data_IF_882646294678
#
_entry.id   IF_882646294678
#
_cell.length_a   1.000
_cell.length_b   1.000
_cell.length_c   1.000
_cell.angle_alpha   90.00
_cell.angle_beta   90.00
_cell.angle_gamma   90.00
#
_symmetry.space_group_name_H-M   'P 1'
#
loop_
_entity.id
_entity.type
_entity.pdbx_description
1 polymer ?
#
# COMPACT_ATOMS: atom_id res chain seq x y z
N UNK A 1 -10.51 -9.40 -22.56
CA UNK A 1 -11.82 -9.23 -21.29
C UNK A 1 -12.23 -7.92 -21.48
N UNK A 2 -13.26 -8.07 -21.67
CA UNK A 2 -14.22 -6.52 -21.57
C UNK A 2 -13.64 -5.95 -20.36
N UNK A 3 -12.98 -4.76 -20.59
CA UNK A 3 -12.42 -3.92 -19.60
C UNK A 3 -14.22 -3.19 -18.45
N UNK A 4 -14.06 -3.48 -17.22
CA UNK A 4 -15.26 -2.76 -16.41
C UNK A 4 -14.96 -1.58 -16.84
N UNK A 5 -16.56 -1.17 -16.95
CA UNK A 5 -16.63 0.57 -17.63
C UNK A 5 -16.02 1.47 -16.08
N UNK A 6 -15.78 1.15 -15.04
CA UNK A 6 -15.86 2.03 -13.75
C UNK A 6 -14.04 1.78 -14.32
N UNK A 7 -13.47 1.19 -14.79
CA UNK A 7 -11.94 1.46 -14.88
C UNK A 7 -11.23 2.31 -15.82
N UNK A 8 -12.28 2.42 -16.96
CA UNK A 8 -11.74 3.38 -18.17
C UNK A 8 -12.16 5.01 -16.90
N UNK A 9 -12.94 5.21 -16.66
CA UNK A 9 -13.27 6.52 -15.66
C UNK A 9 -12.16 6.84 -14.62
N UNK A 10 -11.65 5.48 -14.39
CA UNK A 10 -10.33 5.64 -13.42
C UNK A 10 -9.46 6.40 -13.55
N UNK A 11 -8.65 5.63 -14.83
CA UNK A 11 -7.55 5.38 -15.60
C UNK A 11 -7.82 7.02 -15.86
N UNK A 12 -8.99 7.70 -16.70
CA UNK A 12 -8.72 8.81 -17.19
C UNK A 12 -8.84 9.87 -15.68
N UNK A 13 -9.31 9.51 -15.10
CA UNK A 13 -9.02 10.39 -14.01
C UNK A 13 -7.56 10.48 -13.54
N UNK A 14 -6.68 9.18 -13.08
CA UNK A 14 -5.87 9.33 -13.19
C UNK A 14 -4.54 10.10 -14.33
N UNK A 15 -4.85 9.71 -15.59
CA UNK A 15 -4.08 10.83 -16.52
C UNK A 15 -4.37 12.36 -16.51
N UNK A 16 -5.25 12.52 -16.01
CA UNK A 16 -6.04 13.83 -15.62
C UNK A 16 -4.84 14.72 -14.49
N UNK A 17 -3.70 13.87 -13.66
CA UNK A 17 -3.58 14.32 -12.56
C UNK A 17 -1.48 13.95 -12.98
N UNK A 18 -1.72 13.02 -13.51
CA UNK A 18 -0.34 12.71 -13.81
C UNK A 18 0.05 12.11 -15.29
N UNK A 19 0.98 12.28 -15.79
CA UNK A 19 1.53 11.51 -17.45
C UNK A 19 1.99 9.90 -16.60
N UNK A 20 1.18 9.19 -16.45
CA UNK A 20 1.78 7.43 -16.60
C UNK A 20 1.87 6.73 -17.69
N UNK A 21 2.83 5.92 -17.36
CA UNK A 21 3.61 5.00 -18.45
C UNK A 21 2.63 3.82 -17.88
N UNK A 22 2.32 3.14 -17.06
CA UNK A 22 1.49 1.73 -17.22
C UNK A 22 0.55 2.03 -15.96
N UNK A 23 -0.51 1.33 -15.53
CA UNK A 23 -1.68 1.19 -14.94
C UNK A 23 -1.60 -0.23 -14.51
N UNK A 24 -2.08 -0.82 -13.73
CA UNK A 24 -2.34 -2.14 -13.06
C UNK A 24 -3.35 -2.14 -12.03
N UNK A 25 -4.29 -2.78 -12.32
CA UNK A 25 -5.23 -3.65 -11.02
C UNK A 25 -4.57 -4.47 -10.47
N UNK A 26 -3.74 -4.22 -8.96
CA UNK A 26 -2.92 -4.55 -8.38
C UNK A 26 -4.48 -5.72 -7.24
N UNK A 27 -5.44 -5.12 -6.90
CA UNK A 27 -6.28 -5.47 -5.82
C UNK A 27 -7.22 -5.14 -6.00
N UNK A 28 -8.75 -5.48 -5.82
CA UNK A 28 -9.81 -4.67 -5.59
C UNK A 28 -10.83 -5.63 -4.47
N UNK A 29 -11.64 -4.78 -3.95
CA UNK A 29 -13.04 -5.10 -2.73
C UNK A 29 -14.06 -5.22 -3.80
N UNK A 30 -14.37 -6.65 -2.67
CA UNK A 30 -16.47 -6.55 -3.77
C UNK A 30 -17.66 -5.72 -2.89
N UNK A 31 -18.41 -6.01 -3.64
CA UNK A 31 -19.81 -5.90 -2.43
C UNK A 31 -19.95 -6.87 -1.53
N UNK A 32 -19.25 -7.87 -1.44
CA UNK A 32 -19.12 -8.98 -0.37
C UNK A 32 -18.37 -8.90 0.60
N UNK A 33 -17.37 -7.69 0.48
CA UNK A 33 -15.94 -7.70 1.39
C UNK A 33 -14.83 -8.76 0.69
N UNK A 34 -15.26 -9.24 0.00
CA UNK A 34 -13.90 -10.23 -0.58
C UNK A 34 -12.68 -9.61 -1.47
N UNK A 35 -11.49 -9.83 -0.97
CA UNK A 35 -9.85 -9.39 -1.81
C UNK A 35 -9.98 -10.16 -2.12
N UNK A 36 -9.50 -9.55 -3.96
CA UNK A 36 -9.08 -10.18 -4.88
C UNK A 36 -7.88 -9.64 -5.07
N UNK A 37 -6.58 -10.21 -5.60
CA UNK A 37 -5.71 -9.92 -5.99
C UNK A 37 -4.24 -10.63 -6.72
N UNK A 38 -3.78 -9.74 -7.47
CA UNK A 38 -2.44 -10.46 -8.94
C UNK A 38 -1.39 -11.33 -7.79
N UNK A 39 -1.51 -11.02 -6.45
CA UNK A 39 -0.62 -11.77 -5.39
C UNK A 39 -0.78 -13.01 -5.00
N UNK A 40 -2.34 -12.86 -5.22
CA UNK A 40 -2.82 -14.62 -4.72
C UNK A 40 -3.67 -15.05 -5.60
N UNK A 41 -4.01 -14.78 -6.65
CA UNK A 41 -4.39 -15.42 -7.93
C UNK A 41 -4.29 -14.24 -9.16
N UNK A 42 -3.50 -14.70 -10.12
CA UNK A 42 -3.18 -13.81 -10.99
C UNK A 42 -4.43 -13.59 -12.24
N UNK A 43 -5.37 -14.53 -11.71
CA UNK A 43 -6.40 -14.52 -13.00
C UNK A 43 -7.83 -13.97 -12.03
N UNK A 44 -8.03 -12.59 -12.14
CA UNK A 44 -9.64 -12.51 -11.42
C UNK A 44 -10.16 -11.58 -12.62
N UNK A 45 -11.85 -12.18 -12.68
CA UNK A 45 -12.51 -11.21 -13.00
C UNK A 45 -13.32 -10.29 -11.93
N UNK A 46 -13.35 -8.71 -12.15
CA UNK A 46 -14.07 -7.73 -11.51
C UNK A 46 -14.93 -7.81 -11.33
N UNK A 47 -15.94 -8.15 -10.08
CA UNK A 47 -17.51 -8.11 -10.14
C UNK A 47 -17.97 -7.24 -8.96
N UNK A 48 -18.67 -6.22 -9.07
CA UNK A 48 -19.32 -5.14 -8.18
C UNK A 48 -18.02 -4.83 -7.38
N UNK A 49 -16.90 -4.13 -8.48
CA UNK A 49 -15.75 -3.52 -6.93
C UNK A 49 -16.76 -2.19 -5.80
N UNK A 50 -16.45 -2.28 -4.80
CA UNK A 50 -16.42 -1.53 -4.13
C UNK A 50 -14.84 -0.36 -3.96
N UNK A 51 -13.70 -1.12 -3.76
CA UNK A 51 -12.39 -0.58 -3.55
C UNK A 51 -11.26 -1.36 -4.31
N UNK A 52 -10.89 -0.03 -4.55
CA UNK A 52 -9.12 -0.85 -5.46
C UNK A 52 -8.08 -0.41 -5.24
N UNK A 53 -7.31 -1.17 -5.73
CA UNK A 53 -5.63 -1.09 -5.18
C UNK A 53 -4.77 -0.84 -6.66
N UNK A 54 -4.41 -0.36 -6.81
CA UNK A 54 -3.51 0.07 -8.53
C UNK A 54 -2.41 0.66 -8.16
N UNK A 55 -1.49 -0.01 -9.18
CA UNK A 55 0.05 0.58 -9.44
C UNK A 55 -0.31 1.45 -10.55
N UNK A 56 0.55 2.50 -10.11
CA UNK A 56 0.23 3.81 -11.17
C UNK A 56 2.26 3.88 -11.12
N UNK A 57 2.81 3.92 -12.79
CA UNK A 57 4.29 3.88 -13.09
C UNK A 57 4.45 5.19 -14.12
N UNK A 58 5.03 6.51 -13.40
CA UNK A 58 4.76 7.56 -14.29
C UNK A 58 5.91 8.38 -13.60
N UNK A 59 5.82 9.69 -14.33
CA UNK A 59 6.97 10.68 -13.72
C UNK A 59 6.65 11.47 -12.67
N UNK A 60 7.04 10.88 -11.57
CA UNK A 60 6.99 11.11 -9.95
C UNK A 60 8.24 11.44 -9.36
N UNK A 61 9.04 12.97 -9.31
CA UNK A 61 9.80 13.23 -9.01
C UNK A 61 9.73 13.24 -7.33
N UNK A 62 10.36 12.40 -6.29
CA UNK A 62 10.16 11.54 -4.90
C UNK A 62 9.87 12.54 -4.07
N UNK A 63 9.92 13.96 -3.95
CA UNK A 63 9.44 15.05 -3.06
C UNK A 63 8.17 15.28 -3.27
N UNK A 64 7.40 15.37 -4.59
CA UNK A 64 5.91 15.12 -4.62
C UNK A 64 5.06 14.24 -4.36
N UNK A 65 5.72 12.70 -3.94
CA UNK A 65 5.22 11.54 -4.30
C UNK A 65 3.66 11.62 -3.57
N UNK A 66 3.99 11.57 -2.44
CA UNK A 66 2.93 11.70 -1.06
C UNK A 66 1.46 12.65 -1.93
N UNK A 67 1.74 13.91 -2.47
CA UNK A 67 0.83 14.86 -2.69
C UNK A 67 0.39 14.35 -4.04
N UNK A 68 1.02 14.22 -5.06
CA UNK A 68 0.69 13.08 -6.25
C UNK A 68 -0.56 12.49 -5.89
N UNK A 69 -0.10 11.29 -4.71
CA UNK A 69 -0.58 10.15 -4.45
C UNK A 69 -2.48 10.87 -4.12
N UNK A 70 -1.98 11.39 -2.92
CA UNK A 70 -3.63 12.42 -2.43
C UNK A 70 -4.31 12.69 -3.63
N UNK A 71 -3.49 13.10 -4.51
CA UNK A 71 -4.61 14.47 -5.65
C UNK A 71 -4.99 13.45 -6.41
N UNK A 72 -4.18 12.03 -6.53
CA UNK A 72 -4.71 11.01 -7.69
C UNK A 72 -6.44 9.98 -6.65
N UNK A 73 -6.07 9.51 -5.70
CA UNK A 73 -6.91 9.03 -4.67
C UNK A 73 -8.18 10.17 -5.03
N UNK A 74 -8.03 11.66 -4.38
CA UNK A 74 -8.84 12.62 -3.73
C UNK A 74 -10.10 12.61 -5.55
N UNK A 75 -9.00 12.84 -6.44
CA UNK A 75 -9.84 12.31 -7.66
C UNK A 75 -10.43 10.92 -8.23
N UNK A 76 -10.15 10.36 -7.84
CA UNK A 76 -10.81 8.78 -7.79
C UNK A 76 -12.44 9.05 -6.83
N UNK A 77 -12.10 9.63 -5.81
CA UNK A 77 -13.02 9.16 -4.51
C UNK A 77 -14.17 8.94 -4.70
N UNK A 78 -14.47 10.22 -5.96
CA UNK A 78 -15.76 10.74 -6.45
C UNK A 78 -16.33 9.15 -7.72
N UNK A 79 -15.48 8.46 -8.04
CA UNK A 79 -16.10 7.66 -9.00
C UNK A 79 -16.20 6.05 -7.80
N UNK A 80 -14.64 5.92 -7.31
CA UNK A 80 -14.95 4.76 -6.64
C UNK A 80 -13.76 5.08 -5.50
N UNK A 81 -13.56 4.26 -4.21
CA UNK A 81 -12.61 4.55 -2.93
C UNK A 81 -11.38 3.83 -4.00
N UNK A 82 -10.02 4.45 -4.00
CA UNK A 82 -9.11 4.21 -4.57
C UNK A 82 -8.04 4.21 -3.79
N UNK A 83 -6.46 3.23 -3.74
CA UNK A 83 -5.13 3.08 -3.22
C UNK A 83 -4.64 3.08 -4.38
N UNK A 84 -3.93 4.05 -4.30
CA UNK A 84 -2.37 4.05 -5.26
C UNK A 84 -1.02 3.72 -4.57
N UNK A 85 -0.60 2.46 -4.98
CA UNK A 85 0.73 2.50 -5.32
C UNK A 85 1.82 3.04 -6.23
N UNK A 86 2.18 4.23 -6.15
CA UNK A 86 2.66 5.58 -7.24
C UNK A 86 4.15 4.36 -7.38
N UNK A 87 4.88 4.22 -8.50
CA UNK A 87 6.62 4.09 -8.66
C UNK A 87 6.68 5.00 -9.92
N UNK A 88 8.09 5.47 -9.57
CA UNK A 88 8.75 5.86 -10.85
C UNK A 88 9.19 4.57 -12.04
N UNK A 89 9.31 5.19 -13.59
CA UNK A 89 9.38 4.37 -14.59
C UNK A 89 11.31 3.44 -13.93
N UNK A 90 12.13 4.32 -12.96
CA UNK A 90 13.32 3.36 -12.82
C UNK A 90 12.97 2.50 -11.61
N UNK A 91 11.96 2.99 -10.46
CA UNK A 91 11.93 2.04 -9.41
C UNK A 91 11.29 1.23 -10.00
N UNK A 92 10.35 1.05 -10.94
CA UNK A 92 9.73 -0.16 -11.68
C UNK A 92 10.53 -0.76 -12.66
N UNK A 93 11.19 -0.51 -13.62
CA UNK A 93 12.53 -1.49 -14.02
C UNK A 93 13.48 -1.94 -13.36
N UNK A 94 14.24 -1.32 -12.40
CA UNK A 94 14.67 -2.04 -11.23
C UNK A 94 13.77 -2.91 -10.48
N UNK A 95 12.68 -3.27 -10.29
CA UNK A 95 12.39 -4.58 -9.87
C UNK A 95 12.04 -5.30 -10.79
N UNK A 96 11.75 -5.25 -11.73
CA UNK A 96 11.81 -6.22 -13.07
C UNK A 96 13.46 -6.50 -13.25
N UNK A 97 14.60 -5.98 -13.44
CA UNK A 97 15.66 -6.18 -13.53
C UNK A 97 16.28 -7.41 -12.50
N UNK A 98 15.91 -6.86 -10.90
CA UNK A 98 16.23 -7.61 -9.82
C UNK A 98 15.07 -9.00 -9.87
N UNK A 99 14.10 -9.54 -11.26
CA UNK A 99 13.06 -10.44 -11.27
C UNK A 99 12.38 -10.40 -9.73
N UNK A 100 12.15 -9.32 -8.91
CA UNK A 100 11.77 -9.33 -7.64
C UNK A 100 9.61 -10.25 -8.41
N UNK A 101 9.35 -10.78 -6.73
CA UNK A 101 7.64 -11.53 -7.04
C UNK A 101 7.38 -10.30 -6.97
N UNK A 102 7.32 -9.37 -6.67
CA UNK A 102 6.26 -8.39 -6.84
C UNK A 102 6.08 -8.12 -8.67
N UNK A 103 7.53 -7.69 -9.25
CA UNK A 103 7.65 -7.52 -10.85
C UNK A 103 6.49 -8.84 -11.22
N UNK A 104 7.31 -10.16 -10.88
CA UNK A 104 6.81 -10.82 -11.67
C UNK A 104 5.56 -11.78 -11.13
N UNK A 105 4.56 -10.70 -10.20
CA UNK A 105 3.28 -11.18 -10.15
C UNK A 105 2.98 -10.01 -11.34
N UNK A 106 2.96 -9.21 -11.02
CA UNK A 106 2.46 -7.84 -12.09
C UNK A 106 2.64 -8.13 -13.03
N UNK A 107 3.62 -8.46 -13.83
CA UNK A 107 3.92 -8.90 -15.46
C UNK A 107 3.32 -10.41 -15.78
N UNK A 108 3.26 -11.64 -14.83
CA UNK A 108 2.35 -12.47 -15.20
C UNK A 108 0.47 -12.15 -15.38
N UNK A 109 0.48 -11.10 -14.45
CA UNK A 109 -1.64 -11.35 -14.30
C UNK A 109 -1.95 -10.25 -15.69
N UNK A 110 -2.85 -10.61 -16.17
CA UNK A 110 -4.01 -9.94 -16.96
C UNK A 110 -4.23 -8.87 -16.97
N UNK A 111 -4.26 -8.07 -15.44
CA UNK A 111 -4.93 -7.02 -14.92
C UNK A 111 -4.13 -5.75 -15.36
N UNK A 112 -3.82 -5.44 -16.58
CA UNK A 112 -3.10 -4.52 -17.15
C UNK A 112 -4.37 -3.45 -17.62
N UNK A 113 -4.33 -2.27 -17.13
CA UNK A 113 -5.46 -1.47 -17.66
C UNK A 113 -4.85 -0.36 -18.52
N UNK A 114 -3.86 0.24 -18.45
CA UNK A 114 -3.06 1.25 -19.27
C UNK A 114 -1.53 1.06 -19.69
N UNK A 115 -0.96 1.36 -20.53
CA UNK A 115 0.65 1.31 -21.10
C UNK A 115 0.40 1.97 -22.20
N UNK A 116 1.22 3.01 -21.87
CA UNK A 116 1.75 3.84 -23.01
C UNK A 116 2.69 3.48 -24.22
N UNK A 117 2.34 3.87 -25.52
CA UNK A 117 2.97 3.27 -26.81
C UNK A 117 4.18 3.44 -26.64
N UNK A 118 4.97 4.58 -26.17
CA UNK A 118 6.48 5.05 -26.22
C UNK A 118 7.29 4.55 -24.86
N UNK A 119 6.43 3.69 -24.28
CA UNK A 119 6.99 3.61 -22.64
C UNK A 119 7.94 2.26 -23.20
N UNK A 120 8.94 2.15 -23.99
CA UNK A 120 9.88 0.98 -23.88
C UNK A 120 10.54 0.82 -22.16
N UNK A 121 10.45 -0.59 -22.18
CA UNK A 121 10.68 -0.77 -20.92
C UNK A 121 12.56 -1.10 -20.63
N UNK A 122 13.80 -0.02 -20.99
CA UNK A 122 14.31 -0.05 -20.80
C UNK A 122 15.29 -0.54 -20.13
N UNK A 123 15.87 -1.77 -19.88
CA UNK A 123 16.16 -2.80 -19.20
C UNK A 123 17.28 -1.99 -18.86
N UNK A 124 17.78 -1.27 -17.70
CA UNK A 124 18.83 -0.72 -16.63
C UNK A 124 19.93 -2.05 -16.65
N UNK A 125 20.97 -2.82 -17.21
CA UNK A 125 21.68 -3.36 -16.98
C UNK A 125 22.32 -3.18 -15.76
N UNK A 126 22.01 -3.09 -14.28
CA UNK A 126 22.44 -2.99 -13.55
C UNK A 126 22.19 -4.51 -12.74
N UNK A 127 23.46 -4.88 -12.85
CA UNK A 127 23.37 -6.50 -12.21
C UNK A 127 23.13 -6.86 -10.74
N UNK A 128 22.08 -7.23 -10.45
CA UNK A 128 22.05 -7.64 -8.93
C UNK A 128 22.75 -8.59 -7.98
N UNK A 129 23.55 -7.81 -7.47
CA UNK A 129 24.16 -8.10 -6.29
C UNK A 129 23.18 -9.19 -5.04
N UNK A 130 23.32 -10.48 -5.05
CA UNK A 130 22.58 -11.41 -4.74
C UNK A 130 23.01 -10.75 -2.71
N UNK A 131 22.06 -10.50 -2.62
CA UNK A 131 21.40 -9.91 -0.60
C UNK A 131 21.25 -11.43 0.04
N UNK A 132 21.95 -12.38 -0.24
CA UNK A 132 22.20 -13.78 0.79
C UNK A 132 21.91 -13.02 2.33
N UNK A 133 20.93 -12.36 2.49
CA UNK A 133 20.76 -11.93 4.13
C UNK A 133 19.01 -12.25 4.30
N UNK A 134 18.99 -12.72 5.75
CA UNK A 134 17.43 -12.70 6.42
C UNK A 134 16.48 -11.79 5.67
N UNK A 135 15.23 -12.62 5.27
CA UNK A 135 14.29 -12.13 4.57
C UNK A 135 14.25 -10.87 4.74
N UNK A 136 14.17 -9.69 4.21
CA UNK A 136 14.15 -7.80 4.56
C UNK A 136 12.74 -7.90 5.19
N UNK A 137 11.80 -8.85 5.36
CA UNK A 137 10.19 -9.10 5.99
C UNK A 137 10.91 -9.20 7.65
N UNK A 138 11.92 -9.87 8.14
CA UNK A 138 11.77 -10.36 9.01
C UNK A 138 12.59 -9.45 10.37
N UNK A 139 13.05 -8.36 9.26
CA UNK A 139 13.62 -7.09 10.15
C UNK A 139 12.79 -6.34 10.78
N UNK A 140 11.81 -6.41 9.95
CA UNK A 140 10.33 -5.37 10.86
C UNK A 140 9.45 -6.09 11.77
N UNK A 141 9.23 -7.41 11.25
CA UNK A 141 8.97 -8.09 12.82
C UNK A 141 9.47 -7.80 13.86
N UNK A 142 10.49 -8.34 13.73
CA UNK A 142 11.99 -7.78 15.25
C UNK A 142 11.98 -6.09 15.45
N UNK A 143 11.80 -5.58 14.90
CA UNK A 143 11.33 -4.12 15.14
C UNK A 143 10.09 -3.73 15.70
N UNK A 144 8.93 -4.61 15.45
CA UNK A 144 7.96 -4.11 15.91
C UNK A 144 8.36 -4.77 17.52
N UNK A 145 8.92 -6.45 17.35
CA UNK A 145 9.14 -7.02 19.05
C UNK A 145 9.74 -5.74 19.49
N UNK A 146 11.09 -5.47 19.33
CA UNK A 146 11.57 -4.34 20.14
C UNK A 146 10.62 -2.98 20.74
N UNK A 147 10.09 -2.45 19.53
CA UNK A 147 9.16 -1.17 19.80
C UNK A 147 7.82 -1.80 21.25
N UNK A 148 7.56 -3.13 21.08
CA UNK A 148 6.42 -3.99 22.28
C UNK A 148 7.17 -3.78 23.42
N UNK A 149 8.46 -4.48 23.49
CA UNK A 149 8.98 -4.49 24.79
C UNK A 149 9.29 -3.36 25.88
N UNK A 150 9.69 -2.16 24.38
CA UNK A 150 9.81 -0.90 24.77
C UNK A 150 8.58 -0.26 25.69
N UNK A 151 7.44 -0.28 24.85
CA UNK A 151 6.02 0.21 25.35
C UNK A 151 5.66 -0.38 26.62
N UNK A 152 5.70 -1.92 26.95
CA UNK A 152 5.85 -2.54 28.06
C UNK A 152 6.20 -2.09 29.06
N UNK A 153 7.68 -1.73 28.96
CA UNK A 153 8.70 -1.20 29.77
C UNK A 153 7.57 0.06 30.31
N UNK A 154 7.79 1.01 29.66
CA UNK A 154 7.19 2.48 29.49
C UNK A 154 6.03 2.68 30.49
N UNK A 155 5.45 1.67 29.90
CA UNK A 155 3.87 1.87 30.85
C UNK A 155 3.78 1.24 32.27
N UNK A 156 4.82 0.84 32.57
CA UNK A 156 5.57 -0.15 34.23
C UNK A 156 5.90 1.12 34.42
N UNK A 157 6.72 1.93 33.63
CA UNK A 157 7.03 2.97 34.59
C UNK A 157 5.82 4.37 34.76
N UNK A 158 4.47 3.98 34.25
CA UNK A 158 3.80 5.23 34.58
C UNK A 158 3.81 6.29 32.72
N UNK A 159 4.58 6.04 32.29
CA UNK A 159 5.29 7.13 31.20
C UNK A 159 4.37 6.38 30.18
N UNK A 160 2.87 6.72 29.95
CA UNK A 160 1.83 5.81 28.72
C UNK A 160 2.04 6.87 27.57
N UNK A 161 2.75 7.91 27.71
CA UNK A 161 2.97 8.92 26.42
C UNK A 161 3.82 7.85 25.39
N UNK A 162 5.00 7.67 26.10
CA UNK A 162 5.91 6.57 25.46
C UNK A 162 5.15 5.47 25.18
N UNK A 163 4.92 4.75 26.36
CA UNK A 163 4.24 3.60 25.79
C UNK A 163 3.58 3.75 24.34
N UNK A 164 2.27 4.78 24.56
CA UNK A 164 1.61 4.88 23.42
C UNK A 164 2.12 5.33 21.64
N UNK A 165 3.35 6.12 21.80
CA UNK A 165 4.29 6.40 20.80
C UNK A 165 5.21 4.76 20.19
N UNK A 166 5.37 4.73 21.47
CA UNK A 166 5.45 3.33 21.13
C UNK A 166 4.80 1.88 20.17
N UNK A 167 3.94 1.99 20.66
CA UNK A 167 2.62 1.33 20.27
C UNK A 167 2.56 1.62 18.82
N UNK A 168 2.78 2.53 18.28
CA UNK A 168 2.56 3.42 17.54
C UNK A 168 3.31 2.91 16.40
N UNK A 169 4.39 2.81 16.78
CA UNK A 169 5.75 2.28 16.34
C UNK A 169 5.01 0.91 16.07
N UNK A 170 4.83 -0.07 16.61
CA UNK A 170 4.72 -1.52 16.45
C UNK A 170 3.86 -1.80 14.90
N UNK A 171 2.48 -0.93 15.34
CA UNK A 171 1.48 -1.16 14.32
C UNK A 171 2.26 -0.68 13.12
N UNK A 172 2.98 0.08 13.25
CA UNK A 172 3.47 0.72 11.34
C UNK A 172 4.42 -0.39 11.40
N UNK A 173 5.58 -1.18 12.08
CA UNK A 173 6.06 -1.93 11.25
C UNK A 173 5.93 -3.43 11.29
N UNK A 174 4.53 -3.65 12.09
CA UNK A 174 3.66 -4.67 11.84
C UNK A 174 2.95 -4.49 10.49
N UNK A 175 2.43 -3.84 9.54
CA UNK A 175 1.58 -3.18 8.39
C UNK A 175 2.51 -2.98 7.59
N UNK A 176 3.98 -2.37 7.57
CA UNK A 176 5.01 -2.88 6.50
C UNK A 176 5.76 -4.11 6.50
N UNK A 177 5.63 -4.91 7.39
CA UNK A 177 5.99 -6.55 7.44
C UNK A 177 4.85 -6.98 6.56
N UNK A 178 3.64 -7.12 6.77
CA UNK A 178 2.65 -7.80 5.87
C UNK A 178 2.18 -7.58 5.28
N UNK A 179 2.20 -6.22 4.69
CA UNK A 179 2.35 -5.60 3.22
C UNK A 179 3.11 -6.32 2.41
N UNK A 180 4.81 -6.31 2.82
CA UNK A 180 5.52 -6.69 2.35
C UNK A 180 5.72 -8.07 2.00
N UNK A 181 5.29 -9.43 2.90
CA UNK A 181 4.98 -10.13 2.68
C UNK A 181 4.13 -11.17 1.91
N UNK A 182 2.85 -9.91 1.93
CA UNK A 182 1.89 -10.15 0.69
C UNK A 182 2.24 -9.83 -0.36
N UNK A 183 3.19 -9.09 -1.16
CA UNK A 183 3.40 -7.94 -2.44
C UNK A 183 4.82 -8.64 -2.49
N UNK A 184 5.53 -8.89 -1.75
CA UNK A 184 7.00 -8.62 -2.07
C UNK A 184 7.70 -7.51 -2.57
N UNK A 185 7.09 -6.45 -1.87
CA UNK A 185 7.33 -4.92 -1.94
C UNK A 185 7.21 -3.93 -0.87
N UNK A 186 8.12 -3.11 -0.83
CA UNK A 186 7.94 -2.20 0.67
C UNK A 186 7.50 -0.99 0.24
N UNK A 187 5.96 -0.77 0.43
CA UNK A 187 5.82 0.44 0.58
C UNK A 187 6.50 1.56 1.44
N UNK A 188 6.90 2.37 0.59
CA UNK A 188 7.60 3.71 0.75
C UNK A 188 6.95 5.05 1.88
N UNK A 189 5.61 4.03 2.79
CA UNK A 189 5.04 4.80 3.83
C UNK A 189 5.31 5.01 4.89
N UNK A 190 4.97 5.86 5.97
CA UNK A 190 4.93 5.68 7.61
C UNK A 190 3.41 6.45 7.63
N UNK A 191 2.71 6.59 6.88
CA UNK A 191 0.83 6.80 7.46
C UNK A 191 0.24 5.93 7.92
N UNK A 192 0.07 5.48 8.72
CA UNK A 192 -0.50 4.24 9.68
C UNK A 192 -2.17 3.60 8.72
N UNK A 193 -2.71 5.04 8.36
CA UNK A 193 -4.05 5.02 7.53
C UNK A 193 -3.81 4.63 6.48
N UNK A 194 -2.45 4.93 5.36
CA UNK A 194 -2.65 4.48 4.14
C UNK A 194 -2.06 2.81 4.78
N UNK A 195 -0.68 2.62 5.19
CA UNK A 195 -0.53 0.89 5.93
C UNK A 195 -1.28 0.52 5.10
N UNK A 196 -2.57 0.78 6.32
CA UNK A 196 -3.92 -0.04 6.91
C UNK A 196 -4.79 -0.28 5.86
N UNK A 197 -4.76 0.86 4.99
CA UNK A 197 -5.82 0.83 3.49
C UNK A 197 -4.90 -0.16 2.61
N UNK A 198 -3.54 0.04 2.52
CA UNK A 198 -3.10 -1.50 1.54
C UNK A 198 -3.44 -2.91 1.98
N UNK A 199 -3.18 -2.91 3.22
CA UNK A 199 -3.00 -3.84 4.18
C UNK A 199 -4.51 -4.63 3.99
N UNK A 200 -5.38 -4.00 3.66
CA UNK A 200 -6.91 -4.60 3.92
C UNK A 200 -7.24 -5.11 2.54
N UNK A 201 -6.31 -5.20 1.32
CA UNK A 201 -6.77 -5.81 0.22
C UNK A 201 -5.65 -7.11 0.01
N UNK A 202 -5.12 -7.35 1.36
CA UNK A 202 -4.41 -8.92 1.71
C UNK A 202 -4.50 -9.32 3.10
N UNK A 203 -5.28 -8.74 3.59
CA UNK A 203 -5.65 -9.41 5.10
C UNK A 203 -6.58 -8.85 5.62
N UNK A 204 -8.04 -9.50 5.50
CA UNK A 204 -9.18 -8.89 6.00
C UNK A 204 -9.80 -8.77 6.88
N UNK A 205 -8.80 -9.48 7.92
CA UNK A 205 -8.34 -9.14 9.69
C UNK A 205 -7.44 -7.93 9.79
N UNK A 206 -6.95 -7.09 9.26
CA UNK A 206 -5.82 -6.25 9.14
C UNK A 206 -6.65 -4.66 10.12
N UNK A 207 -8.66 -5.02 9.56
CA UNK A 207 -9.12 -3.98 9.81
C UNK A 207 -9.70 -4.31 11.30
N UNK A 208 -9.48 -5.18 11.70
CA UNK A 208 -10.23 -5.99 12.98
C UNK A 208 -9.45 -5.71 13.87
N UNK A 209 -8.14 -5.81 13.47
CA UNK A 209 -6.54 -5.64 14.77
C UNK A 209 -6.33 -4.22 15.13
N UNK A 210 -6.05 -3.63 13.66
CA UNK A 210 -6.26 -1.63 13.61
C UNK A 210 -7.42 -0.96 13.67
N UNK A 211 -8.22 -0.89 14.55
CA UNK A 211 -8.99 -0.38 14.98
C UNK A 211 -8.78 1.36 14.96
N UNK A 212 -8.97 2.44 13.97
CA UNK A 212 -8.90 3.89 14.18
C UNK A 212 -10.08 3.82 15.62
N UNK A 213 -10.19 4.16 16.59
CA UNK A 213 -11.11 5.06 17.19
C UNK A 213 -11.03 5.94 17.00
N UNK A 214 -12.13 6.97 16.29
CA UNK A 214 -12.05 8.40 16.21
C UNK A 214 -12.33 8.88 17.22
N UNK A 215 -12.11 9.55 18.81
CA UNK A 215 -12.09 10.26 19.60
C UNK A 215 -13.72 10.77 19.87
N UNK A 216 -14.26 10.32 20.77
CA UNK A 216 -15.50 11.02 20.86
C UNK A 216 -15.21 12.68 21.16
N UNK A 217 -15.70 13.61 20.04
CA UNK A 217 -15.56 14.86 20.23
C UNK A 217 -15.66 15.43 22.11
N UNK A 218 -14.72 15.78 22.65
CA UNK A 218 -14.98 16.43 23.81
C UNK A 218 -15.13 18.32 23.14
N UNK A 219 -15.60 18.78 23.99
CA UNK A 219 -15.90 20.21 23.38
C UNK A 219 -14.46 21.61 23.20
N UNK A 220 -13.59 20.94 23.26
CA UNK A 220 -12.93 21.73 22.68
C UNK A 220 -11.86 21.03 21.77
N UNK A 221 -11.99 22.10 20.80
CA UNK A 221 -11.42 22.02 19.12
C UNK A 221 -10.15 22.56 19.21
N UNK A 222 -9.12 20.91 19.52
CA UNK A 222 -8.18 21.11 18.45
C UNK A 222 -7.18 19.88 18.87
N UNK A 223 -6.86 18.80 17.71
CA UNK A 223 -6.21 18.17 18.01
C UNK A 223 -7.39 16.56 18.06
N UNK A 224 -7.06 15.70 16.29
CA UNK A 224 -7.61 14.52 16.39
C UNK A 224 -6.53 13.57 16.63
N UNK A 225 -6.38 13.21 18.17
CA UNK A 225 -5.98 12.11 18.38
C UNK A 225 -6.04 10.61 17.78
N UNK A 226 -5.51 10.09 17.46
CA UNK A 226 -5.74 8.94 16.52
C UNK A 226 -4.77 7.77 17.25
N UNK A 227 -6.27 7.22 18.35
CA UNK A 227 -5.52 6.22 18.84
C UNK A 227 -5.66 4.78 18.72
N UNK A 228 -4.62 4.12 18.39
CA UNK A 228 -4.87 3.00 17.96
C UNK A 228 -4.71 1.76 18.93
N UNK A 229 -5.47 0.60 19.14
CA UNK A 229 -6.20 -0.64 19.79
C UNK A 229 -5.42 -2.01 19.78
N UNK A 230 -4.75 -2.69 20.35
CA UNK A 230 -4.67 -3.86 19.41
C UNK A 230 -5.69 -4.76 20.80
N UNK A 231 -6.38 -5.84 20.15
CA UNK A 231 -7.31 -6.62 20.69
C UNK A 231 -6.46 -6.98 22.16
N UNK A 232 -6.84 -7.49 23.47
CA UNK A 232 -6.38 -7.95 24.61
C UNK A 232 -6.53 -9.22 24.89
#
# INVERSE_FOLDING_TARGET
MKSHPILHKVVNAIHKVLATEKIVLLAYIDQNHIPYSVFRDRHFEMKNPIELNLLVVGKSAGQYRAVTIEKIEQKCRHIIPTTILLLSAEQFSHQVAIKSEFSASILGSDQLLYQATDASTAATNESPAASTGIPASDLWYKRAGTFYQTAKAQQRLGEYGMAAFCLHQVAEQLLIFLIQTAVGFKVGSHNLDRLLQHARFYYQDAATVFTIQSGRKGPDKSTEEIIYTLPV
#
